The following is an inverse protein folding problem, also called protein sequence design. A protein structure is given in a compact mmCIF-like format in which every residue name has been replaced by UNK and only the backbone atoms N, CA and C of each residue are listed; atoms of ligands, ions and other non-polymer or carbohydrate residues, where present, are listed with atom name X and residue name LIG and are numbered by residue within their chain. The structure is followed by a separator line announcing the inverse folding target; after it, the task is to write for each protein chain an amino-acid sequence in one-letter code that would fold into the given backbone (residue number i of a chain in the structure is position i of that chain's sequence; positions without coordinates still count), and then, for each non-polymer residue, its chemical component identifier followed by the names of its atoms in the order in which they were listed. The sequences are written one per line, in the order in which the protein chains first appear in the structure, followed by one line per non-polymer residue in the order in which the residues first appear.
data_IF_776171498666
#
_entry.id   IF_776171498666
#
_cell.length_a   1.000
_cell.length_b   1.000
_cell.length_c   1.000
_cell.angle_alpha   90.00
_cell.angle_beta   90.00
_cell.angle_gamma   90.00
#
_symmetry.space_group_name_H-M   'P 1'
#
loop_
_entity.id
_entity.type
_entity.pdbx_description
1 polymer ?
#
# COMPACT_ATOMS: atom_id res chain seq x y z
N UNK A 1 45.84 -50.43 27.03
CA UNK A 1 44.39 -50.89 26.44
C UNK A 1 43.10 -49.74 26.06
N UNK A 2 42.64 -49.99 25.25
CA UNK A 2 41.67 -49.25 24.96
C UNK A 2 41.33 -47.70 25.80
N UNK A 3 40.70 -46.62 24.85
CA UNK A 3 39.80 -46.65 24.13
C UNK A 3 38.42 -46.44 24.72
N UNK A 4 37.50 -45.49 24.73
CA UNK A 4 36.60 -44.65 23.65
C UNK A 4 36.10 -43.74 23.89
N UNK A 5 35.68 -42.09 23.88
CA UNK A 5 34.22 -41.43 23.43
C UNK A 5 33.45 -41.44 24.78
N UNK A 6 32.91 -40.18 24.94
CA UNK A 6 32.09 -39.63 24.11
C UNK A 6 32.42 -37.61 24.36
N UNK A 7 32.35 -37.15 22.99
CA UNK A 7 32.19 -35.47 22.81
C UNK A 7 30.21 -35.82 23.41
N UNK A 8 29.85 -34.55 23.51
CA UNK A 8 28.86 -34.09 23.99
C UNK A 8 29.17 -32.48 24.01
N UNK A 9 29.20 -32.04 22.83
CA UNK A 9 28.99 -30.71 21.93
C UNK A 9 27.56 -30.43 21.88
N UNK A 10 27.02 -29.46 22.70
CA UNK A 10 25.71 -29.06 23.32
C UNK A 10 25.81 -27.45 22.15
N UNK A 11 25.09 -27.61 21.03
CA UNK A 11 25.50 -26.22 20.49
C UNK A 11 24.49 -25.13 21.13
N UNK A 12 24.71 -24.46 21.32
CA UNK A 12 24.37 -23.13 21.97
C UNK A 12 24.32 -22.06 20.32
N UNK A 13 23.58 -22.82 19.32
CA UNK A 13 22.71 -21.48 18.75
C UNK A 13 21.63 -20.18 19.34
N UNK A 14 22.30 -19.47 19.46
CA UNK A 14 21.55 -18.25 19.45
C UNK A 14 20.65 -18.10 18.51
N UNK A 15 19.22 -18.36 18.33
CA UNK A 15 18.67 -17.61 17.98
C UNK A 15 18.62 -16.50 17.53
N UNK A 16 19.43 -15.83 16.52
CA UNK A 16 19.05 -14.01 16.47
C UNK A 16 17.72 -14.28 16.02
N UNK A 17 16.76 -13.37 16.68
CA UNK A 17 15.75 -12.83 16.46
C UNK A 17 16.02 -11.78 15.54
N UNK A 18 15.66 -12.05 14.45
CA UNK A 18 15.64 -10.97 13.22
C UNK A 18 15.00 -10.34 13.30
N UNK A 19 14.43 -9.42 14.16
CA UNK A 19 13.55 -8.28 13.54
C UNK A 19 13.97 -7.28 13.35
N UNK A 20 14.80 -7.64 11.87
CA UNK A 20 15.39 -6.58 11.03
C UNK A 20 14.00 -6.69 10.01
N UNK A 21 13.53 -5.54 9.75
CA UNK A 21 12.77 -4.34 8.98
C UNK A 21 13.13 -4.53 7.86
N UNK A 22 12.53 -5.26 7.32
CA UNK A 22 12.93 -5.42 5.61
C UNK A 22 12.34 -4.23 5.09
N UNK A 23 12.89 -2.98 5.26
CA UNK A 23 12.76 -1.80 4.28
C UNK A 23 13.10 -1.78 3.28
N UNK A 24 12.90 -2.75 2.12
CA UNK A 24 13.41 -2.45 0.54
C UNK A 24 13.06 -1.73 -0.22
N UNK A 25 14.00 -0.80 0.46
CA UNK A 25 14.11 0.60 -0.25
C UNK A 25 15.11 0.24 -1.61
N UNK A 26 13.98 -0.26 -2.29
CA UNK A 26 14.83 0.43 -4.10
C UNK A 26 14.35 1.64 -4.41
N UNK A 27 14.95 2.79 -3.89
CA UNK A 27 14.94 3.72 -5.14
C UNK A 27 16.69 3.47 -5.27
N UNK A 28 16.43 3.17 -6.45
CA UNK A 28 17.63 3.42 -7.88
C UNK A 28 17.81 5.09 -7.97
N UNK A 29 18.82 5.45 -7.00
CA UNK A 29 19.46 7.06 -7.31
C UNK A 29 20.03 6.88 -9.01
N UNK A 30 19.29 7.15 -9.71
CA UNK A 30 20.00 7.72 -11.30
C UNK A 30 18.31 8.49 -12.15
N UNK A 31 19.49 9.46 -12.45
CA UNK A 31 19.00 11.08 -13.53
C UNK A 31 18.99 10.08 -14.35
N UNK A 32 17.31 9.87 -15.28
CA UNK A 32 17.47 10.62 -16.66
C UNK A 32 15.95 10.19 -17.20
N UNK A 33 15.30 11.21 -18.44
CA UNK A 33 14.18 10.66 -18.89
C UNK A 33 13.99 9.39 -19.47
N UNK A 34 12.64 8.90 -19.68
CA UNK A 34 12.78 8.06 -20.47
C UNK A 34 12.01 8.91 -21.90
N UNK A 35 12.66 8.78 -23.14
CA UNK A 35 12.45 9.47 -23.76
C UNK A 35 11.06 8.67 -24.36
N UNK A 36 9.95 9.54 -25.53
CA UNK A 36 8.84 8.90 -25.91
C UNK A 36 9.28 8.06 -27.32
N UNK A 37 8.80 6.34 -27.00
CA UNK A 37 8.81 6.07 -28.13
C UNK A 37 7.34 5.70 -28.60
N UNK A 38 6.81 6.10 -29.59
CA UNK A 38 7.22 6.10 -30.80
C UNK A 38 6.57 4.60 -31.66
N UNK A 39 5.58 5.31 -32.48
CA UNK A 39 5.66 3.89 -33.22
C UNK A 39 5.83 3.14 -34.06
N UNK A 40 5.75 2.07 -33.64
CA UNK A 40 5.70 0.41 -34.82
C UNK A 40 5.27 -0.24 -34.72
N UNK A 41 3.98 0.11 -35.30
CA UNK A 41 2.77 -0.81 -35.53
C UNK A 41 3.73 -2.17 -36.56
N UNK A 42 3.83 -3.26 -36.61
CA UNK A 42 3.41 -4.10 -37.82
C UNK A 42 2.56 -5.00 -37.89
N UNK A 43 1.56 -4.90 -39.07
CA UNK A 43 0.05 -5.07 -39.53
C UNK A 43 -0.06 -6.24 -39.97
N UNK A 44 -1.29 -6.74 -39.00
CA UNK A 44 -2.24 -7.97 -39.58
C UNK A 44 -3.12 -7.34 -40.65
N UNK A 45 -3.11 -7.79 -41.39
CA UNK A 45 -3.99 -7.37 -42.61
C UNK A 45 -4.78 -8.27 -42.89
N UNK A 46 -6.30 -8.01 -43.14
CA UNK A 46 -7.48 -9.01 -43.85
C UNK A 46 -8.31 -9.98 -42.95
N UNK A 47 -9.11 -9.39 -42.61
CA UNK A 47 -10.77 -9.48 -43.32
C UNK A 47 -11.69 -8.67 -43.36
N UNK A 48 -12.21 -8.03 -44.58
CA UNK A 48 -12.83 -7.04 -44.88
C UNK A 48 -14.38 -7.25 -43.90
N UNK A 49 -14.89 -6.59 -43.45
CA UNK A 49 -16.28 -6.47 -43.36
C UNK A 49 -16.99 -4.53 -43.64
N UNK A 50 -17.87 -4.31 -44.43
CA UNK A 50 -18.31 -3.36 -44.36
C UNK A 50 -19.24 -2.52 -43.61
N UNK A 51 -19.44 -1.09 -43.08
CA UNK A 51 -20.06 -0.12 -43.08
C UNK A 51 -19.81 0.88 -42.81
N UNK A 52 -19.93 2.37 -43.72
CA UNK A 52 -19.50 3.66 -43.71
C UNK A 52 -21.07 4.32 -42.37
N UNK A 53 -20.80 5.05 -41.41
CA UNK A 53 -21.77 6.08 -41.54
C UNK A 53 -20.85 7.12 -40.27
N UNK A 54 -20.82 8.27 -40.58
CA UNK A 54 -20.00 9.45 -39.80
C UNK A 54 -21.42 10.15 -39.18
N UNK A 55 -21.46 10.64 -37.70
CA UNK A 55 -21.89 11.28 -37.89
C UNK A 55 -21.10 12.29 -35.92
N UNK A 56 -21.09 13.39 -36.24
CA UNK A 56 -19.93 14.23 -35.49
C UNK A 56 -21.20 14.70 -33.97
N UNK A 57 -20.33 14.89 -33.05
CA UNK A 57 -20.64 15.95 -31.98
C UNK A 57 -22.04 16.06 -30.93
N UNK A 58 -21.07 16.57 -29.48
CA UNK A 58 -21.99 17.78 -29.00
C UNK A 58 -22.11 17.12 -27.12
N UNK A 59 -21.16 16.99 -26.43
CA UNK A 59 -21.01 17.93 -24.87
C UNK A 59 -21.65 16.97 -23.88
N UNK A 60 -21.07 17.49 -22.35
CA UNK A 60 -21.21 17.66 -21.59
C UNK A 60 -20.69 16.69 -20.03
N UNK A 61 -20.17 17.45 -19.42
CA UNK A 61 -20.53 16.45 -17.77
C UNK A 61 -19.35 15.51 -17.52
N UNK A 62 -18.31 15.67 -16.76
CA UNK A 62 -17.80 14.90 -15.01
C UNK A 62 -18.33 14.24 -15.02
N UNK A 63 -18.33 12.73 -14.69
CA UNK A 63 -18.08 12.15 -13.73
C UNK A 63 -16.95 11.71 -13.36
N UNK A 64 -16.76 12.48 -11.80
CA UNK A 64 -15.56 11.42 -11.22
C UNK A 64 -15.66 9.97 -10.92
N UNK A 65 -14.19 9.10 -11.22
CA UNK A 65 -14.09 7.65 -11.15
C UNK A 65 -14.36 7.60 -9.80
N UNK A 66 -15.86 7.27 -8.96
CA UNK A 66 -16.06 6.59 -8.27
C UNK A 66 -15.59 5.03 -8.10
N UNK A 67 -14.46 4.23 -8.23
CA UNK A 67 -13.83 3.00 -8.73
C UNK A 67 -15.47 2.31 -7.36
N UNK A 68 -16.35 1.39 -7.61
CA UNK A 68 -17.50 1.08 -7.20
C UNK A 68 -16.67 -0.44 -6.41
N UNK A 69 -16.40 -0.37 -5.00
CA UNK A 69 -16.15 -1.70 -4.37
C UNK A 69 -17.13 -2.21 -4.72
N UNK A 70 -16.89 -3.45 -4.77
CA UNK A 70 -17.63 -4.51 -4.60
C UNK A 70 -18.36 -4.61 -3.31
N UNK A 71 -19.89 -4.61 -3.66
CA UNK A 71 -20.88 -5.07 -2.72
C UNK A 71 -21.19 -5.99 -2.11
N UNK A 72 -21.01 -6.83 -0.80
CA UNK A 72 -21.77 -7.72 -0.35
C UNK A 72 -21.67 -7.56 1.14
N UNK A 73 -22.96 -7.44 1.37
CA UNK A 73 -23.49 -6.95 2.64
C UNK A 73 -23.42 -7.92 3.78
N UNK A 74 -23.11 -6.22 4.90
CA UNK A 74 -22.89 -6.78 6.42
C UNK A 74 -21.53 -7.13 6.66
N UNK A 75 -21.09 -6.10 7.09
CA UNK A 75 -19.86 -6.67 7.86
C UNK A 75 -18.32 -6.55 6.99
N UNK A 76 -18.40 -5.40 6.36
CA UNK A 76 -17.57 -4.66 4.93
C UNK A 76 -16.39 -4.08 6.09
N UNK A 77 -15.16 -3.78 5.86
CA UNK A 77 -14.29 -3.24 6.33
C UNK A 77 -14.90 -1.42 5.62
N UNK A 78 -15.08 -0.66 6.35
CA UNK A 78 -14.87 0.90 5.60
C UNK A 78 -13.76 1.60 5.97
N UNK A 79 -13.08 1.92 5.06
CA UNK A 79 -12.01 2.86 5.03
C UNK A 79 -12.05 4.33 4.51
N UNK A 80 -11.99 5.89 5.38
CA UNK A 80 -11.89 6.97 4.33
C UNK A 80 -10.61 7.24 4.18
N UNK A 81 -10.17 7.69 3.06
CA UNK A 81 -8.56 8.83 2.74
C UNK A 81 -8.89 9.87 2.61
N UNK A 82 -7.83 11.01 3.55
CA UNK A 82 -8.38 12.67 3.14
C UNK A 82 -6.98 12.65 3.09
N UNK A 83 -6.79 13.62 1.78
CA UNK A 83 -5.42 14.27 1.22
C UNK A 83 -6.14 15.74 0.96
N UNK A 84 -6.67 16.09 1.81
CA UNK A 84 -7.14 17.63 1.62
C UNK A 84 -5.32 18.23 2.34
N UNK A 85 -5.15 19.38 1.71
CA UNK A 85 -3.83 20.06 1.69
C UNK A 85 -3.93 20.98 3.43
N UNK A 86 -3.00 20.44 3.96
CA UNK A 86 -2.53 20.35 5.44
C UNK A 86 -1.67 21.61 5.36
N UNK A 87 -1.90 22.62 6.11
CA UNK A 87 -0.94 23.90 6.20
C UNK A 87 0.64 23.38 7.04
N UNK A 88 0.88 22.55 7.47
CA UNK A 88 1.74 22.16 8.23
C UNK A 88 2.95 21.12 6.78
N UNK A 89 4.36 21.84 7.19
CA UNK A 89 5.09 21.26 6.49
C UNK A 89 5.50 19.38 6.11
N UNK A 90 5.44 18.73 5.16
CA UNK A 90 6.02 17.32 4.71
C UNK A 90 4.13 17.18 4.07
N UNK A 91 5.01 16.06 3.33
CA UNK A 91 4.02 15.16 2.46
C UNK A 91 2.96 13.77 3.73
N UNK A 92 1.51 14.13 3.81
CA UNK A 92 0.94 12.52 3.80
C UNK A 92 -0.11 12.91 3.71
N UNK A 93 -1.07 11.94 3.87
CA UNK A 93 -2.79 11.47 3.81
C UNK A 93 -3.23 11.16 5.25
N UNK A 94 -4.19 11.23 5.64
CA UNK A 94 -4.80 10.75 6.82
C UNK A 94 -5.75 9.33 6.56
N UNK A 95 -5.75 8.65 7.15
CA UNK A 95 -7.13 7.65 7.08
C UNK A 95 -7.84 7.61 8.20
N UNK A 96 -9.42 6.62 8.41
CA UNK A 96 -10.25 6.89 9.17
C UNK A 96 -10.58 5.91 8.84
N UNK A 97 -10.70 4.54 10.11
CA UNK A 97 -11.86 3.57 9.91
C UNK A 97 -12.88 3.93 10.79
N UNK A 98 -13.91 3.60 10.04
CA UNK A 98 -15.18 4.33 9.78
C UNK A 98 -16.31 3.28 10.55
N UNK A 99 -15.81 1.18 9.85
CA UNK A 99 -16.32 0.50 10.35
C UNK A 99 -16.07 -0.85 9.88
N UNK A 100 -15.14 -1.89 11.03
CA UNK A 100 -14.87 -3.22 11.35
C UNK A 100 -15.81 -4.08 11.54
N UNK A 101 -15.83 -5.90 10.88
CA UNK A 101 -16.36 -6.31 11.32
C UNK A 101 -16.19 -6.98 12.81
N UNK A 102 -16.89 -6.83 13.79
CA UNK A 102 -16.78 -7.35 15.23
C UNK A 102 -15.68 -8.39 15.43
N UNK A 103 -15.00 -8.49 16.39
CA UNK A 103 -13.79 -9.45 16.34
C UNK A 103 -12.68 -9.40 15.86
N UNK A 104 -12.62 -8.14 14.91
CA UNK A 104 -11.60 -7.95 14.54
C UNK A 104 -10.70 -6.90 14.65
N UNK A 105 -9.14 -6.77 14.97
CA UNK A 105 -8.38 -5.22 15.23
C UNK A 105 -7.54 -5.16 13.70
N UNK A 106 -7.20 -3.96 13.52
CA UNK A 106 -6.15 -3.50 12.75
C UNK A 106 -4.87 -4.42 13.15
N UNK A 107 -4.05 -4.90 11.77
CA UNK A 107 -3.00 -5.81 12.41
C UNK A 107 -1.64 -4.98 11.91
N UNK A 108 -1.80 -4.79 10.19
CA UNK A 108 -1.04 -4.28 9.23
C UNK A 108 -1.78 -3.33 8.57
N UNK A 109 -0.82 -2.23 8.32
CA UNK A 109 -0.86 -1.43 7.30
C UNK A 109 0.38 -1.33 6.08
N UNK A 110 -0.37 -1.44 5.27
CA UNK A 110 0.56 -1.39 3.42
C UNK A 110 0.46 -0.55 2.94
N UNK A 111 1.75 0.39 2.03
CA UNK A 111 1.37 1.04 1.04
C UNK A 111 2.19 0.54 -0.36
N UNK A 112 1.54 0.35 -1.44
CA UNK A 112 2.62 -0.85 -2.66
C UNK A 112 2.19 0.34 -3.51
N UNK A 113 3.13 0.97 -3.92
CA UNK A 113 3.48 1.61 -5.86
C UNK A 113 3.83 0.49 -6.53
N UNK A 114 4.26 0.97 -7.50
CA UNK A 114 5.87 0.64 -8.99
C UNK A 114 6.64 0.34 -8.20
N UNK A 115 7.09 1.79 -7.27
CA UNK A 115 8.70 1.55 -7.23
C UNK A 115 8.82 1.43 -6.00
N UNK A 116 8.04 1.41 -4.55
CA UNK A 116 8.04 1.25 -3.19
C UNK A 116 7.50 0.11 -2.79
N UNK A 117 7.39 -0.69 -1.60
CA UNK A 117 5.96 -1.17 -0.61
C UNK A 117 6.22 -0.89 0.33
N UNK A 118 5.99 -0.45 1.39
CA UNK A 118 6.07 0.08 2.89
C UNK A 118 5.04 -0.69 3.77
N UNK A 119 5.59 -1.49 4.61
CA UNK A 119 4.58 -2.12 5.82
C UNK A 119 5.34 -1.79 7.09
N UNK A 120 3.75 -1.45 7.92
CA UNK A 120 3.85 -1.28 9.26
C UNK A 120 2.79 -2.28 9.76
N UNK A 121 3.22 -2.52 11.20
CA UNK A 121 2.37 -3.19 11.79
C UNK A 121 1.59 -2.50 12.83
N UNK A 122 0.71 -2.85 13.52
CA UNK A 122 -0.31 -1.60 13.75
C UNK A 122 0.84 -0.42 15.74
N UNK A 123 1.65 -1.79 16.13
CA UNK A 123 2.64 -0.93 17.00
C UNK A 123 3.45 -0.48 16.58
N UNK A 124 4.13 -0.93 15.05
CA UNK A 124 4.99 0.12 14.83
C UNK A 124 4.30 1.81 13.96
N UNK A 125 3.00 1.54 13.64
CA UNK A 125 2.32 2.82 13.11
C UNK A 125 2.16 3.52 14.80
N UNK A 126 1.82 3.07 16.02
CA UNK A 126 1.69 3.80 17.32
C UNK A 126 3.15 4.25 17.20
N UNK A 127 4.07 4.11 17.48
CA UNK A 127 5.87 4.65 17.61
C UNK A 127 5.90 5.31 16.29
N UNK A 128 5.11 5.22 15.01
CA UNK A 128 5.88 6.23 14.39
C UNK A 128 4.74 7.58 15.05
N UNK A 129 3.87 7.22 15.38
CA UNK A 129 3.17 8.36 15.70
C UNK A 129 3.16 9.44 16.56
N UNK A 130 4.19 8.63 17.86
CA UNK A 130 5.29 9.54 18.87
C UNK A 130 6.17 10.10 18.07
N UNK A 131 6.99 10.08 17.28
CA UNK A 131 8.01 10.08 16.55
C UNK A 131 8.10 11.07 15.14
N UNK A 132 6.86 11.15 14.34
CA UNK A 132 6.66 11.59 13.00
C UNK A 132 7.71 10.85 11.94
N UNK A 133 7.83 9.26 12.24
CA UNK A 133 8.66 8.61 11.78
C UNK A 133 7.57 8.30 9.82
N UNK A 134 8.44 8.45 8.72
CA UNK A 134 7.54 7.87 7.41
C UNK A 134 7.01 7.04 7.59
N UNK A 135 6.06 6.12 6.57
CA UNK A 135 4.55 5.27 6.19
C UNK A 135 4.00 5.77 7.16
N UNK A 136 3.15 4.65 7.78
CA UNK A 136 1.95 4.78 8.07
C UNK A 136 2.07 4.99 10.08
N UNK A 137 0.90 6.22 10.46
CA UNK A 137 1.17 6.15 11.98
C UNK A 137 -0.41 6.50 12.58
N UNK A 138 -0.47 6.10 13.73
CA UNK A 138 -1.23 6.40 14.62
C UNK A 138 -0.88 7.05 15.90
N UNK A 139 -1.42 8.35 16.53
CA UNK A 139 -1.24 9.01 17.54
C UNK A 139 -1.74 8.51 18.11
N UNK A 140 -0.78 8.91 19.80
CA UNK A 140 -0.79 8.02 21.27
C UNK A 140 -2.91 7.56 21.32
N UNK A 141 -3.33 8.67 21.36
CA UNK A 141 -4.65 7.96 21.63
C UNK A 141 -5.62 7.32 20.47
N UNK A 142 -5.09 6.91 19.28
CA UNK A 142 -5.97 6.91 18.15
C UNK A 142 -6.50 8.15 17.53
N UNK A 143 -6.70 9.58 17.90
CA UNK A 143 -7.17 10.44 17.46
C UNK A 143 -6.82 10.93 15.92
N UNK A 144 -5.49 10.73 15.39
CA UNK A 144 -4.92 10.96 14.22
C UNK A 144 -4.21 10.03 13.80
N UNK A 145 -4.59 9.63 12.73
CA UNK A 145 -3.87 8.19 11.61
C UNK A 145 -4.16 9.02 9.99
N UNK A 146 -2.63 8.58 9.40
CA UNK A 146 -2.08 8.95 8.34
C UNK A 146 -0.86 7.97 8.03
N UNK A 147 -0.55 8.16 6.85
CA UNK A 147 0.57 7.76 6.18
C UNK A 147 1.33 9.10 5.67
N UNK A 148 2.63 9.35 6.56
CA UNK A 148 3.76 10.14 5.73
C UNK A 148 5.06 9.74 4.72
N UNK A 149 4.93 10.23 4.23
CA UNK A 149 5.54 9.66 2.84
C UNK A 149 6.46 11.35 2.14
N UNK A 150 7.89 10.59 1.48
CA UNK A 150 9.16 11.47 1.13
C UNK A 150 8.39 12.46 -0.26
N UNK A 151 9.30 13.42 -0.50
CA UNK A 151 9.09 14.12 -1.23
C UNK A 151 9.07 13.15 -3.25
N UNK A 152 9.93 12.26 -2.79
CA UNK A 152 9.91 11.58 -3.93
C UNK A 152 8.86 10.60 -4.29
N UNK A 153 7.88 10.35 -3.77
CA UNK A 153 6.76 9.50 -3.52
C UNK A 153 5.35 10.52 -3.97
N UNK A 154 5.71 11.74 -4.29
CA UNK A 154 4.54 12.83 -4.80
C UNK A 154 4.44 12.47 -6.33
N UNK A 155 3.05 12.31 -6.29
CA UNK A 155 2.08 12.10 -7.29
C UNK A 155 2.49 10.20 -7.54
N UNK A 156 2.80 9.59 -6.89
CA UNK A 156 2.86 8.26 -7.30
C UNK A 156 1.44 7.73 -7.19
N UNK A 157 1.18 6.68 -7.48
CA UNK A 157 -0.43 5.88 -7.98
C UNK A 157 0.19 4.57 -7.04
N UNK A 158 -0.47 3.94 -5.85
CA UNK A 158 -0.24 3.11 -5.09
C UNK A 158 -1.78 2.80 -4.74
N UNK A 159 -1.41 1.68 -3.66
CA UNK A 159 -2.51 0.74 -3.25
C UNK A 159 -1.96 1.48 -1.35
N UNK A 160 -3.16 1.76 -0.70
CA UNK A 160 -3.29 1.75 0.68
C UNK A 160 -3.95 0.35 1.16
N UNK A 161 -3.49 -0.90 2.27
CA UNK A 161 -4.13 -1.49 2.16
C UNK A 161 -3.82 -1.90 3.81
N UNK A 162 -5.32 -1.93 4.37
CA UNK A 162 -5.44 -2.45 5.89
C UNK A 162 -6.30 -3.86 6.06
N UNK A 163 -5.04 -4.45 6.96
CA UNK A 163 -5.62 -6.04 7.11
C UNK A 163 -5.51 -5.88 8.56
N UNK A 164 -7.12 -6.53 8.87
CA UNK A 164 -7.50 -6.86 10.19
C UNK A 164 -7.56 -8.24 10.53
N UNK A 165 -7.35 -9.06 11.97
CA UNK A 165 -7.08 -10.11 12.05
C UNK A 165 -8.03 -10.44 13.30
N UNK A 166 -8.76 -11.46 13.32
CA UNK A 166 -9.43 -11.96 14.68
C UNK A 166 -8.41 -12.92 15.77
N UNK A 167 -9.18 -13.24 16.51
CA UNK A 167 -8.57 -13.73 17.55
C UNK A 167 -7.98 -15.84 17.13
N UNK A 168 -8.67 -15.83 15.75
CA UNK A 168 -8.72 -17.12 15.60
C UNK A 168 -7.64 -17.21 14.43
N UNK A 169 -6.84 -16.29 13.65
CA UNK A 169 -5.77 -15.64 12.76
C UNK A 169 -6.91 -15.28 11.19
N UNK A 170 -8.20 -15.42 11.49
CA UNK A 170 -8.52 -15.12 10.03
C UNK A 170 -8.58 -13.46 9.56
N UNK A 171 -7.78 -13.38 8.79
CA UNK A 171 -8.08 -11.95 8.21
C UNK A 171 -8.96 -11.77 7.36
N UNK A 172 -9.23 -9.76 7.30
CA UNK A 172 -10.45 -9.48 6.49
C UNK A 172 -9.44 -8.34 5.93
N UNK A 173 -9.25 -8.07 4.51
CA UNK A 173 -8.80 -6.85 4.14
C UNK A 173 -9.30 -5.56 3.27
N UNK A 174 -8.96 -4.59 3.15
CA UNK A 174 -9.66 -3.05 2.73
C UNK A 174 -8.73 -2.46 2.40
N UNK A 175 -8.81 -2.52 0.87
CA UNK A 175 -7.75 -1.30 0.09
C UNK A 175 -8.31 -0.19 -0.60
N UNK A 176 -7.67 0.65 -1.19
CA UNK A 176 -8.03 2.15 -1.22
C UNK A 176 -6.99 2.40 -2.66
N UNK A 177 -7.09 2.22 -3.88
CA UNK A 177 -6.41 2.87 -4.71
C UNK A 177 -5.99 4.36 -4.75
N UNK A 178 -5.53 5.18 -4.67
CA UNK A 178 -5.26 6.67 -4.72
C UNK A 178 -3.85 7.05 -5.53
N UNK A 179 -3.92 8.38 -5.53
CA UNK A 179 -2.67 9.08 -6.11
C UNK A 179 -1.97 9.74 -5.07
N UNK A 180 -0.51 9.63 -4.65
CA UNK A 180 -0.47 10.55 -3.78
C UNK A 180 -0.05 12.11 -4.40
N UNK A 181 -0.36 13.16 -3.49
CA UNK A 181 -0.70 14.81 -3.80
C UNK A 181 0.89 15.32 -3.30
#
# INVERSE_FOLDING_TARGET
MSALCILLLTSACGAKNNNESVQEHAYPQSKQPIEEAGNSSVPNIEAKNNNNQASENVNEGKPSVQSESSADAEGQVMIVIDQTDKPSEGNSFDFAIKQIPEGYALSEMRWTSNTVTIVNSYKEAIEHGANGKEGFYISGDGQFSGFIYSDEMKGERGKATFVFTNEEGKEVTSEKEIKLK
#
